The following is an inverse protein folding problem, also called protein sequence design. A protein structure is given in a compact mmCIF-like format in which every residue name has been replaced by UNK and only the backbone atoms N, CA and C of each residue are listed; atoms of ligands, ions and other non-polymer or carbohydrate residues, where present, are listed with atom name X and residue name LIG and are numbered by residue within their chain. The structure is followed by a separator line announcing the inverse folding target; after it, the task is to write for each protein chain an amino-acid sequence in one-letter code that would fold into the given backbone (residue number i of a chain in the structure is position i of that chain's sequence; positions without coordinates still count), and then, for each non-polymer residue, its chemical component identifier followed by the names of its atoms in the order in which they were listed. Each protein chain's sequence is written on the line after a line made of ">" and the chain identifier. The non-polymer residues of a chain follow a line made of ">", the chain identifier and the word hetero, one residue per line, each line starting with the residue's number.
data_IF_312206263976
#
_entry.id   IF_312206263976
#
_cell.length_a   1.000
_cell.length_b   1.000
_cell.length_c   1.000
_cell.angle_alpha   90.00
_cell.angle_beta   90.00
_cell.angle_gamma   90.00
#
_symmetry.space_group_name_H-M   'P 1'
#
loop_
_entity.id
_entity.type
_entity.pdbx_description
1 polymer ?
#
# COMPACT_ATOMS: atom_id res chain seq x y z
N UNK A 1 1.11 18.17 42.57
CA UNK A 1 1.29 17.33 43.97
C UNK A 1 0.67 16.24 44.04
N UNK A 2 -1.10 16.73 43.27
CA UNK A 2 -1.87 15.66 43.20
C UNK A 2 -2.20 14.34 42.42
N UNK A 3 -0.99 14.34 41.57
CA UNK A 3 -1.13 12.97 40.47
C UNK A 3 -0.51 12.27 41.33
N UNK A 4 0.84 11.88 41.91
CA UNK A 4 1.73 10.96 42.61
C UNK A 4 0.18 9.98 43.43
N UNK A 5 -0.22 10.64 44.62
CA UNK A 5 -1.25 10.12 45.21
C UNK A 5 -1.84 9.24 44.83
N UNK A 6 -2.53 9.53 43.42
CA UNK A 6 -3.26 8.72 42.58
C UNK A 6 -2.60 7.36 42.11
N UNK A 7 -1.53 7.42 41.47
CA UNK A 7 -0.81 6.69 41.03
C UNK A 7 -0.40 5.45 42.36
N UNK A 8 0.14 5.95 43.47
CA UNK A 8 0.30 4.79 44.62
C UNK A 8 -1.45 4.26 45.15
N UNK A 9 -2.09 4.91 45.06
CA UNK A 9 -3.70 3.92 45.56
C UNK A 9 -3.91 3.11 44.21
N UNK A 10 -3.64 3.54 43.29
CA UNK A 10 -3.78 1.97 41.99
C UNK A 10 -2.87 1.15 41.68
N UNK A 11 -1.82 1.13 42.47
CA UNK A 11 -0.51 -0.06 42.48
C UNK A 11 -0.66 -0.77 43.95
N UNK A 12 -1.35 -0.18 44.63
CA UNK A 12 -1.37 -1.16 45.84
C UNK A 12 -2.71 -1.86 46.07
N UNK A 13 -3.65 -1.71 45.13
CA UNK A 13 -5.13 -2.90 44.56
C UNK A 13 -4.81 -3.82 43.69
N UNK A 14 -3.57 -3.43 42.76
CA UNK A 14 -2.99 -4.48 42.18
C UNK A 14 -2.30 -5.73 42.63
N UNK A 15 -1.15 -5.63 43.84
CA UNK A 15 -0.95 -6.59 44.49
C UNK A 15 -1.58 -7.24 45.35
N UNK A 16 -2.88 -6.51 45.76
CA UNK A 16 -3.68 -7.50 46.39
C UNK A 16 -4.50 -8.75 45.59
N UNK A 17 -4.73 -8.51 44.41
CA UNK A 17 -5.18 -9.65 43.27
C UNK A 17 -4.32 -10.72 43.23
N UNK A 18 -2.84 -9.88 43.19
CA UNK A 18 -1.51 -11.20 42.80
C UNK A 18 -1.38 -11.74 43.70
N UNK A 19 -1.14 -11.60 45.48
CA UNK A 19 -1.04 -12.19 46.52
C UNK A 19 -2.39 -13.48 46.63
N UNK A 20 -3.63 -12.85 46.35
CA UNK A 20 -4.80 -14.10 46.38
C UNK A 20 -4.93 -14.90 45.63
N UNK A 21 -4.00 -15.57 44.68
CA UNK A 21 -4.13 -16.70 43.40
C UNK A 21 -3.29 -17.31 44.64
N UNK A 22 -2.27 -17.54 45.75
CA UNK A 22 -1.35 -18.40 46.23
C UNK A 22 -2.03 -18.87 47.01
N UNK A 23 -3.14 -18.76 47.81
CA UNK A 23 -3.77 -19.47 48.84
C UNK A 23 -5.15 -20.10 48.26
N UNK A 24 -5.76 -20.63 47.13
CA UNK A 24 -6.47 -21.42 46.97
C UNK A 24 -6.75 -22.60 47.18
N UNK A 25 -5.72 -23.04 48.04
CA UNK A 25 -5.84 -24.80 48.54
C UNK A 25 -6.02 -25.02 49.89
N UNK A 26 -6.76 -24.22 50.61
CA UNK A 26 -7.07 -24.69 51.93
C UNK A 26 -7.86 -24.13 52.82
N UNK A 27 -8.92 -23.03 52.09
CA UNK A 27 -10.48 -22.52 52.68
C UNK A 27 -11.37 -23.50 52.45
N UNK A 28 -12.42 -23.43 53.79
CA UNK A 28 -13.32 -24.52 53.86
C UNK A 28 -14.16 -24.05 53.05
N UNK A 29 -15.67 -24.38 52.23
CA UNK A 29 -16.62 -24.34 51.89
C UNK A 29 -17.45 -22.92 52.14
N UNK A 30 -17.20 -22.50 53.08
CA UNK A 30 -17.90 -21.14 54.18
C UNK A 30 -17.35 -20.06 53.20
N UNK A 31 -15.94 -20.21 53.46
CA UNK A 31 -15.68 -18.70 53.21
C UNK A 31 -15.58 -18.49 51.17
N UNK A 32 -15.83 -19.25 50.60
CA UNK A 32 -16.01 -19.45 49.19
C UNK A 32 -17.27 -19.03 48.58
N UNK A 33 -18.28 -19.23 49.61
CA UNK A 33 -19.81 -18.57 49.15
C UNK A 33 -19.43 -17.14 49.69
N UNK A 34 -18.60 -16.38 50.46
CA UNK A 34 -19.08 -14.83 50.77
C UNK A 34 -18.16 -14.40 50.14
N UNK A 35 -16.67 -14.72 49.60
CA UNK A 35 -15.71 -14.19 48.12
C UNK A 35 -16.89 -14.12 46.96
N UNK A 36 -17.43 -14.91 46.78
CA UNK A 36 -18.46 -14.49 45.17
C UNK A 36 -19.69 -13.85 45.57
N UNK A 37 -20.40 -13.96 46.42
CA UNK A 37 -21.28 -12.85 46.95
C UNK A 37 -20.81 -11.36 46.39
N UNK A 38 -19.68 -10.90 47.98
CA UNK A 38 -18.88 -9.72 47.35
C UNK A 38 -18.15 -9.17 46.25
N UNK A 39 -17.47 -10.14 45.25
CA UNK A 39 -17.36 -10.11 44.20
C UNK A 39 -18.47 -10.23 43.21
N UNK A 40 -19.90 -10.23 43.29
CA UNK A 40 -20.94 -9.81 42.76
C UNK A 40 -21.43 -8.26 43.21
N UNK A 41 -21.67 -8.17 44.44
CA UNK A 41 -21.35 -6.76 44.62
C UNK A 41 -20.68 -5.96 44.44
N UNK A 42 -18.96 -5.97 44.39
CA UNK A 42 -18.28 -5.01 43.96
C UNK A 42 -18.72 -5.09 42.11
N UNK A 43 -18.96 -6.30 41.26
CA UNK A 43 -18.71 -6.08 40.09
C UNK A 43 -20.38 -4.84 40.02
N UNK A 44 -21.14 -5.18 40.66
CA UNK A 44 -22.80 -4.07 40.69
C UNK A 44 -21.89 -2.66 40.51
N UNK A 45 -21.15 -2.16 41.65
CA UNK A 45 -20.54 -1.29 41.88
C UNK A 45 -19.64 -0.61 40.68
N UNK A 46 -19.35 -1.62 40.23
CA UNK A 46 -18.27 -1.08 38.86
C UNK A 46 -18.98 -0.58 37.48
N UNK A 47 -20.15 -1.22 37.56
CA UNK A 47 -21.14 -0.81 36.85
C UNK A 47 -22.05 0.59 37.43
N UNK A 48 -21.99 0.60 38.44
CA UNK A 48 -22.43 2.20 38.34
C UNK A 48 -21.37 3.70 38.39
N UNK A 49 -20.29 3.59 38.25
CA UNK A 49 -19.33 4.61 38.04
C UNK A 49 -19.71 5.59 37.50
N UNK A 50 -19.62 6.46 37.63
CA UNK A 50 -20.54 7.87 36.83
C UNK A 50 -19.28 7.84 35.63
N UNK A 51 -17.94 7.65 35.60
CA UNK A 51 -17.06 8.26 34.53
C UNK A 51 -17.18 7.35 33.45
N UNK A 52 -17.65 6.16 33.24
CA UNK A 52 -17.85 5.90 32.06
C UNK A 52 -19.17 6.08 31.12
N UNK A 53 -19.97 7.06 31.58
CA UNK A 53 -21.03 7.77 31.05
C UNK A 53 -20.20 8.90 30.41
N UNK A 54 -19.33 9.57 30.33
CA UNK A 54 -18.33 10.86 30.04
C UNK A 54 -17.56 11.05 29.53
N UNK A 55 -17.14 9.91 28.91
CA UNK A 55 -16.00 9.82 27.81
C UNK A 55 -16.59 9.90 26.49
N UNK A 56 -17.49 8.62 25.90
CA UNK A 56 -18.53 7.95 24.68
C UNK A 56 -18.32 9.85 23.29
N UNK A 57 -18.93 11.07 23.94
CA UNK A 57 -19.11 11.77 23.43
C UNK A 57 -17.82 12.86 23.19
N UNK A 58 -16.86 12.40 24.19
CA UNK A 58 -15.92 13.66 23.82
C UNK A 58 -14.27 12.74 23.19
N UNK A 59 -14.79 11.59 22.74
CA UNK A 59 -13.72 11.15 21.68
C UNK A 59 -13.67 11.76 20.42
N UNK A 60 -12.62 12.40 20.21
CA UNK A 60 -13.01 13.31 18.53
C UNK A 60 -13.02 12.65 18.17
N UNK A 61 -13.92 12.43 17.07
CA UNK A 61 -14.00 11.07 15.64
C UNK A 61 -13.08 12.24 14.92
N UNK A 62 -11.85 11.46 14.68
CA UNK A 62 -10.93 12.02 13.42
C UNK A 62 -11.29 11.39 12.30
N UNK A 63 -12.07 11.93 11.04
CA UNK A 63 -12.66 11.53 10.07
C UNK A 63 -11.05 11.36 9.30
N UNK A 64 -10.61 10.18 8.85
CA UNK A 64 -9.81 10.66 7.50
C UNK A 64 -9.28 11.78 7.16
N UNK A 65 -7.93 12.35 6.71
CA UNK A 65 -8.13 13.76 6.72
C UNK A 65 -7.90 13.59 5.06
N UNK A 66 -8.42 14.13 4.16
CA UNK A 66 -8.31 14.03 2.98
C UNK A 66 -6.89 14.51 2.26
N UNK A 67 -6.79 13.32 1.13
CA UNK A 67 -5.27 13.85 0.51
C UNK A 67 -4.68 15.28 0.19
N UNK A 68 -5.36 16.11 0.21
CA UNK A 68 -5.29 17.61 -0.22
C UNK A 68 -4.82 18.17 1.49
N UNK A 69 -5.44 17.54 2.30
CA UNK A 69 -5.27 18.42 3.88
C UNK A 69 -4.37 17.95 4.51
N UNK A 70 -3.81 16.39 4.33
CA UNK A 70 -2.38 16.22 4.34
C UNK A 70 -1.32 16.89 3.87
N UNK A 71 -1.23 17.35 2.81
CA UNK A 71 -0.50 18.31 2.39
C UNK A 71 -0.19 20.24 2.76
N UNK A 72 -1.16 20.68 3.46
CA UNK A 72 -1.66 21.89 3.70
C UNK A 72 -1.64 22.45 2.81
N UNK A 73 -2.72 21.93 1.52
CA UNK A 73 -2.73 22.40 -0.26
C UNK A 73 -1.62 22.54 -1.24
N UNK A 74 -0.17 22.12 -0.25
CA UNK A 74 0.70 22.61 -1.28
C UNK A 74 0.90 21.39 -2.14
N UNK A 75 0.92 21.77 -3.50
CA UNK A 75 1.43 21.19 -4.75
C UNK A 75 2.44 20.40 -4.49
N UNK A 76 2.63 19.16 -4.35
CA UNK A 76 4.19 18.39 -4.82
C UNK A 76 4.63 17.97 -5.87
N UNK A 77 5.54 18.22 -6.24
CA UNK A 77 6.12 18.24 -7.50
C UNK A 77 7.25 17.03 -7.59
N UNK A 78 7.46 16.27 -8.79
CA UNK A 78 7.87 15.30 -9.07
C UNK A 78 8.64 15.37 -10.12
N UNK A 79 10.39 15.18 -10.51
CA UNK A 79 10.62 15.40 -12.04
C UNK A 79 11.00 14.25 -12.18
N UNK A 80 11.30 13.32 -13.57
CA UNK A 80 11.31 12.49 -14.17
C UNK A 80 12.46 12.77 -15.18
N UNK A 81 12.62 11.50 -15.51
CA UNK A 81 13.85 11.96 -16.90
C UNK A 81 13.02 12.02 -18.08
N UNK A 82 13.10 12.72 -19.21
CA UNK A 82 12.32 12.92 -20.31
C UNK A 82 13.23 11.45 -21.38
N UNK A 83 12.80 10.44 -21.71
CA UNK A 83 13.36 9.83 -22.92
C UNK A 83 13.27 10.69 -24.42
N UNK A 84 14.29 10.49 -25.22
CA UNK A 84 14.77 11.51 -26.55
C UNK A 84 13.44 11.61 -27.12
N UNK A 85 13.06 10.42 -27.67
CA UNK A 85 11.57 10.82 -28.53
C UNK A 85 10.05 10.63 -28.27
N UNK A 86 9.77 11.16 -26.73
CA UNK A 86 8.49 10.90 -26.10
C UNK A 86 8.07 11.75 -26.59
N UNK A 87 7.58 12.98 -27.49
CA UNK A 87 6.95 14.10 -28.15
C UNK A 87 6.08 13.30 -29.30
N UNK A 88 6.63 11.50 -29.59
CA UNK A 88 5.58 11.43 -30.34
C UNK A 88 4.28 10.14 -29.91
N UNK A 89 4.88 10.13 -28.70
CA UNK A 89 4.01 8.66 -28.17
C UNK A 89 3.64 9.46 -26.55
N UNK A 90 3.78 10.92 -27.06
CA UNK A 90 3.31 11.63 -25.49
C UNK A 90 1.74 11.47 -25.02
N UNK A 91 0.89 11.97 -26.06
CA UNK A 91 -0.77 11.55 -26.21
C UNK A 91 -0.84 9.91 -25.65
N UNK A 92 -0.29 9.10 -25.81
CA UNK A 92 -0.47 7.77 -25.08
C UNK A 92 -0.07 7.44 -23.72
N UNK A 93 0.80 7.78 -23.62
CA UNK A 93 1.27 8.14 -21.94
C UNK A 93 0.17 9.65 -21.16
N UNK A 94 -0.10 10.45 -21.34
CA UNK A 94 -0.50 11.35 -20.83
C UNK A 94 -1.84 11.37 -20.55
N UNK A 95 -2.50 10.48 -21.87
CA UNK A 95 -4.37 10.02 -21.80
C UNK A 95 -4.82 9.26 -20.53
N UNK A 96 -3.61 8.07 -19.93
CA UNK A 96 -3.93 7.12 -18.97
C UNK A 96 -4.06 7.61 -17.66
N UNK A 97 -2.50 8.76 -17.54
CA UNK A 97 -2.38 8.94 -16.03
C UNK A 97 -3.27 10.49 -15.99
N UNK A 98 -3.50 11.53 -17.06
CA UNK A 98 -4.48 12.57 -16.85
C UNK A 98 -5.78 11.99 -16.58
N UNK A 99 -6.57 10.99 -16.88
CA UNK A 99 -7.94 10.28 -16.97
C UNK A 99 -7.99 9.42 -15.81
N UNK A 100 -6.85 8.57 -15.31
CA UNK A 100 -6.91 7.77 -14.58
C UNK A 100 -6.55 8.32 -13.25
N UNK A 101 -5.33 8.56 -13.11
CA UNK A 101 -4.97 8.77 -12.10
C UNK A 101 -4.76 10.38 -11.44
N UNK A 102 -5.93 11.30 -12.36
CA UNK A 102 -6.09 12.36 -12.44
C UNK A 102 -4.45 12.99 -11.60
N UNK A 103 -3.33 12.77 -12.54
CA UNK A 103 -2.14 13.47 -12.46
C UNK A 103 -1.89 14.62 -13.27
N UNK A 104 -1.91 15.59 -13.39
CA UNK A 104 -1.02 16.72 -14.25
C UNK A 104 0.25 16.31 -14.61
N UNK A 105 0.71 16.42 -15.92
CA UNK A 105 2.03 15.86 -16.51
C UNK A 105 2.75 17.04 -17.82
N UNK A 106 3.98 17.24 -17.35
CA UNK A 106 3.81 19.11 -18.03
C UNK A 106 5.74 18.05 -18.46
N UNK A 107 5.47 18.01 -19.78
CA UNK A 107 7.05 18.01 -20.19
C UNK A 107 7.56 19.47 -20.17
N UNK A 108 8.49 19.68 -19.18
CA UNK A 108 9.90 20.18 -20.02
C UNK A 108 10.92 20.30 -20.96
N UNK A 109 10.58 20.70 -22.44
CA UNK A 109 11.66 20.27 -23.41
C UNK A 109 12.99 20.53 -23.15
N UNK A 110 13.21 22.44 -22.70
CA UNK A 110 14.22 22.18 -22.55
C UNK A 110 15.81 21.65 -21.18
N UNK A 111 14.99 21.29 -20.12
CA UNK A 111 15.71 20.63 -19.21
C UNK A 111 15.14 19.22 -19.51
N UNK A 112 14.46 18.38 -20.38
CA UNK A 112 14.52 17.34 -20.77
C UNK A 112 14.02 16.24 -19.48
N UNK A 113 12.62 16.88 -18.69
CA UNK A 113 12.23 16.35 -17.91
C UNK A 113 10.94 16.69 -17.71
N UNK A 114 10.22 15.56 -17.19
CA UNK A 114 8.89 15.25 -17.13
C UNK A 114 8.44 15.57 -15.09
N UNK A 115 7.30 16.76 -15.13
CA UNK A 115 7.06 17.05 -13.83
C UNK A 115 5.52 16.82 -14.04
N UNK A 116 5.20 15.76 -12.66
CA UNK A 116 4.14 15.08 -12.34
C UNK A 116 3.63 16.38 -10.98
N UNK A 117 2.30 16.75 -11.39
CA UNK A 117 1.27 17.60 -10.65
C UNK A 117 0.31 16.99 -10.14
N UNK A 118 0.47 17.16 -8.73
CA UNK A 118 -1.23 16.79 -7.80
C UNK A 118 -2.12 17.79 -8.38
N UNK A 119 -3.44 16.97 -8.23
CA UNK A 119 -4.76 18.06 -8.84
C UNK A 119 -5.41 18.21 -7.52
N UNK A 120 -6.28 19.08 -7.44
CA UNK A 120 -7.60 19.09 -6.19
C UNK A 120 -8.45 17.47 -6.50
N UNK A 121 -8.54 16.99 -7.59
CA UNK A 121 -9.16 16.08 -7.97
C UNK A 121 -8.76 14.54 -7.43
N UNK A 122 -6.96 14.75 -7.51
CA UNK A 122 -6.30 13.67 -7.36
C UNK A 122 -6.97 12.64 -5.99
N UNK A 123 -7.75 11.80 -5.93
CA UNK A 123 -8.09 10.63 -4.82
C UNK A 123 -7.06 10.62 -3.75
N UNK A 124 -5.43 10.63 -3.88
CA UNK A 124 -4.53 9.80 -2.95
C UNK A 124 -3.41 10.84 -3.73
N UNK A 125 -2.53 11.06 -2.57
CA UNK A 125 -1.21 11.40 -2.53
C UNK A 125 -0.36 10.95 -2.97
N UNK A 126 -0.28 9.55 -2.91
CA UNK A 126 0.58 8.05 -3.37
C UNK A 126 0.87 8.02 -4.69
N UNK A 127 -0.25 8.75 -5.46
CA UNK A 127 0.06 8.68 -7.06
C UNK A 127 1.15 9.06 -7.23
N UNK A 128 1.57 10.69 -6.65
CA UNK A 128 2.71 11.59 -6.95
C UNK A 128 4.20 10.45 -6.76
N UNK A 129 4.52 9.52 -5.78
CA UNK A 129 5.01 8.47 -5.84
C UNK A 129 5.48 7.15 -6.83
N UNK A 130 4.68 7.82 -8.06
CA UNK A 130 4.61 6.90 -9.37
C UNK A 130 5.76 6.64 -9.87
N UNK A 131 6.24 5.98 -9.94
CA UNK A 131 7.78 5.80 -10.96
C UNK A 131 7.27 5.66 -12.29
N UNK A 132 8.11 6.67 -13.41
CA UNK A 132 7.73 5.92 -15.19
C UNK A 132 9.37 5.33 -15.21
N UNK A 133 8.96 3.98 -15.54
CA UNK A 133 10.80 3.52 -16.16
C UNK A 133 10.39 2.98 -17.54
N UNK A 134 11.57 3.07 -17.94
CA UNK A 134 11.61 2.99 -19.49
C UNK A 134 12.80 2.15 -19.95
N UNK A 135 12.15 0.99 -20.72
CA UNK A 135 13.43 0.33 -21.79
C UNK A 135 12.87 0.04 -22.82
N UNK A 136 14.18 -0.66 -23.54
CA UNK A 136 13.70 -1.17 -24.72
C UNK A 136 14.40 -2.78 -24.95
N UNK A 137 13.58 -3.36 -25.57
CA UNK A 137 13.63 -5.08 -25.94
C UNK A 137 14.83 -4.87 -26.56
N UNK A 138 15.55 -3.96 -26.83
CA UNK A 138 17.02 -4.35 -27.24
C UNK A 138 18.24 -4.03 -26.21
N UNK A 139 17.71 -3.75 -25.45
CA UNK A 139 18.73 -3.15 -23.96
C UNK A 139 18.65 -4.92 -23.29
N UNK A 140 18.03 -5.71 -22.95
CA UNK A 140 17.61 -6.83 -22.49
C UNK A 140 18.18 -8.04 -23.42
N UNK A 141 17.94 -8.39 -24.88
CA UNK A 141 18.18 -8.69 -25.69
C UNK A 141 18.52 -8.86 -27.40
N UNK A 142 19.58 -8.85 -27.98
CA UNK A 142 19.84 -8.69 -29.35
C UNK A 142 18.69 -8.93 -30.10
N UNK A 143 17.58 -8.79 -30.45
CA UNK A 143 16.93 -9.55 -31.47
C UNK A 143 16.63 -8.33 -32.51
N UNK A 144 16.75 -9.16 -33.61
CA UNK A 144 16.06 -8.65 -35.23
C UNK A 144 15.56 -9.76 -35.62
N UNK A 145 14.55 -8.58 -37.03
CA UNK A 145 13.58 -9.50 -37.66
C UNK A 145 12.34 -10.38 -37.17
N UNK A 146 12.22 -10.98 -37.67
CA UNK A 146 11.05 -12.55 -37.37
C UNK A 146 11.41 -12.70 -35.52
N UNK A 147 12.23 -12.40 -34.75
CA UNK A 147 12.97 -12.62 -33.56
C UNK A 147 12.43 -11.49 -33.05
N UNK A 148 12.41 -10.66 -33.01
CA UNK A 148 11.67 -9.47 -32.60
C UNK A 148 10.30 -9.55 -32.18
N UNK A 149 9.75 -9.28 -33.73
CA UNK A 149 8.21 -9.70 -33.59
C UNK A 149 7.34 -10.98 -32.61
N UNK A 150 8.35 -12.08 -32.89
CA UNK A 150 7.97 -12.93 -31.77
C UNK A 150 7.92 -12.74 -30.54
N UNK A 151 9.23 -11.97 -30.04
CA UNK A 151 9.19 -11.13 -28.78
C UNK A 151 8.30 -10.57 -28.17
N UNK A 152 7.78 -9.65 -29.23
CA UNK A 152 6.48 -8.67 -28.93
C UNK A 152 5.16 -9.68 -28.99
N UNK A 153 5.29 -10.68 -30.03
CA UNK A 153 4.13 -11.27 -29.85
C UNK A 153 3.75 -12.48 -28.36
N UNK A 154 4.89 -12.73 -27.51
CA UNK A 154 4.78 -12.88 -26.18
C UNK A 154 4.37 -12.02 -25.34
N UNK A 155 5.16 -10.71 -25.29
CA UNK A 155 4.52 -9.72 -24.50
C UNK A 155 3.28 -9.50 -24.25
N UNK A 156 2.62 -9.53 -25.52
CA UNK A 156 1.25 -8.80 -25.62
C UNK A 156 0.26 -10.36 -25.03
N UNK A 157 0.75 -11.03 -26.07
CA UNK A 157 -0.15 -12.86 -25.62
C UNK A 157 -1.04 -12.20 -26.81
N UNK A 158 -2.19 -13.15 -26.99
CA UNK A 158 -2.88 -13.38 -27.79
C UNK A 158 -4.26 -11.68 -27.22
N UNK A 159 -4.41 -10.97 -28.18
CA UNK A 159 -5.13 -9.97 -27.63
C UNK A 159 -4.94 -8.77 -26.40
N UNK A 160 -3.54 -9.51 -26.82
CA UNK A 160 -2.91 -8.50 -24.90
C UNK A 160 -3.38 -9.13 -23.49
N UNK A 161 -4.02 -10.36 -23.73
CA UNK A 161 -3.64 -11.02 -22.36
C UNK A 161 -2.64 -11.16 -21.64
N UNK A 162 -1.34 -11.22 -21.85
CA UNK A 162 -0.35 -11.61 -20.95
C UNK A 162 -0.15 -9.99 -20.68
N UNK A 163 -0.08 -9.00 -21.08
CA UNK A 163 0.09 -7.44 -21.07
C UNK A 163 -0.31 -7.48 -19.94
N UNK A 164 -2.29 -7.55 -19.57
CA UNK A 164 -3.38 -7.14 -18.94
C UNK A 164 -3.11 -8.11 -17.44
N UNK A 165 -2.81 -9.46 -17.88
CA UNK A 165 -1.84 -10.20 -16.50
C UNK A 165 -1.36 -9.89 -15.96
N UNK A 166 -0.24 -9.49 -16.48
CA UNK A 166 1.30 -8.97 -15.94
C UNK A 166 0.77 -7.41 -15.02
N UNK A 167 -0.20 -6.76 -16.07
CA UNK A 167 -0.09 -5.41 -15.10
C UNK A 167 -1.32 -5.59 -13.76
N UNK A 168 -2.26 -6.22 -14.04
CA UNK A 168 -3.26 -6.74 -12.82
C UNK A 168 -2.34 -7.48 -11.75
N UNK A 169 -1.62 -8.61 -12.00
CA UNK A 169 -0.91 -8.48 -10.94
C UNK A 169 0.53 -7.71 -9.77
N UNK A 170 0.51 -7.38 -10.65
CA UNK A 170 1.84 -5.92 -10.49
C UNK A 170 1.09 -4.43 -9.71
N UNK A 171 -0.20 -4.48 -10.01
CA UNK A 171 -0.69 -2.71 -9.96
C UNK A 171 -0.32 -1.94 -10.79
N UNK A 172 0.63 -2.40 -12.16
CA UNK A 172 1.26 -1.55 -13.01
C UNK A 172 0.25 -1.12 -14.25
N UNK A 173 0.38 -0.10 -14.86
CA UNK A 173 0.25 -0.20 -16.23
C UNK A 173 1.62 -0.17 -17.14
N UNK A 174 1.30 -0.55 -18.55
CA UNK A 174 2.30 -0.86 -19.05
C UNK A 174 1.80 -0.19 -20.87
N UNK A 175 2.43 0.27 -21.37
CA UNK A 175 2.64 0.89 -22.66
C UNK A 175 3.52 0.48 -23.27
N UNK A 176 3.34 -0.70 -24.37
CA UNK A 176 4.36 -1.29 -25.72
C UNK A 176 4.07 -0.66 -26.70
N UNK A 177 4.67 0.40 -27.43
CA UNK A 177 5.21 0.67 -28.66
C UNK A 177 6.40 -0.18 -29.34
N UNK A 178 5.97 -1.01 -30.22
CA UNK A 178 7.08 -1.44 -30.62
C UNK A 178 8.23 -2.63 -29.90
N UNK A 179 9.33 -1.73 -29.91
CA UNK A 179 10.21 -2.11 -29.55
C UNK A 179 10.92 -1.61 -27.96
N UNK A 180 9.70 -0.65 -27.63
CA UNK A 180 9.79 0.33 -26.54
C UNK A 180 8.75 -0.16 -25.43
N UNK A 181 8.94 -0.27 -24.32
CA UNK A 181 7.92 -0.45 -23.36
C UNK A 181 8.44 0.45 -22.25
N UNK A 182 6.83 0.78 -21.51
CA UNK A 182 7.02 1.98 -20.87
C UNK A 182 6.10 1.12 -19.82
N UNK A 183 6.81 1.49 -18.05
CA UNK A 183 5.41 1.03 -16.95
C UNK A 183 5.56 2.35 -16.07
N UNK A 184 4.44 2.27 -15.70
CA UNK A 184 3.67 2.73 -14.87
C UNK A 184 3.14 2.17 -13.35
N UNK A 185 4.59 2.68 -12.76
CA UNK A 185 3.96 1.81 -11.03
C UNK A 185 4.29 2.31 -9.98
N UNK A 186 3.87 2.02 -8.80
CA UNK A 186 5.01 1.60 -7.56
C UNK A 186 6.30 1.19 -7.85
N UNK A 187 7.19 1.98 -7.23
CA UNK A 187 8.48 1.44 -7.83
C UNK A 187 8.98 0.23 -7.48
N UNK A 188 8.66 -1.32 -6.55
CA UNK A 188 8.67 -2.27 -6.11
C UNK A 188 7.53 -3.16 -6.83
N UNK A 189 6.53 -2.75 -7.23
CA UNK A 189 5.86 -3.44 -8.41
C UNK A 189 6.43 -3.39 -10.02
N UNK A 190 6.76 -1.72 -9.95
CA UNK A 190 8.10 -1.99 -11.30
C UNK A 190 8.61 -2.76 -11.20
N UNK A 191 9.29 -3.10 -10.11
CA UNK A 191 10.71 -4.38 -11.07
C UNK A 191 9.91 -5.11 -11.06
N UNK A 192 8.83 -5.74 -10.36
CA UNK A 192 8.50 -7.30 -10.60
C UNK A 192 7.92 -7.20 -12.04
N UNK A 193 7.11 -6.36 -12.15
CA UNK A 193 6.63 -6.41 -13.93
C UNK A 193 8.00 -6.03 -14.53
N UNK A 194 8.79 -5.28 -14.83
CA UNK A 194 10.34 -5.51 -15.65
C UNK A 194 10.95 -6.68 -15.51
N UNK A 195 11.23 -7.44 -13.97
CA UNK A 195 11.47 -8.45 -14.17
C UNK A 195 10.77 -10.20 -14.71
N UNK A 196 9.00 -9.63 -14.88
CA UNK A 196 8.67 -10.47 -15.36
C UNK A 196 8.51 -10.53 -16.95
N UNK A 197 8.35 -9.20 -17.80
CA UNK A 197 8.61 -9.07 -18.78
C UNK A 197 10.01 -8.98 -19.43
N UNK A 198 11.33 -8.84 -18.36
CA UNK A 198 12.33 -9.90 -19.01
C UNK A 198 12.56 -11.05 -19.44
N UNK A 199 11.98 -12.29 -18.47
CA UNK A 199 12.36 -12.94 -18.64
C UNK A 199 11.10 -13.66 -20.05
N UNK A 200 10.02 -13.31 -20.32
CA UNK A 200 9.39 -13.46 -21.75
C UNK A 200 10.06 -12.65 -22.81
N UNK A 201 11.19 -11.92 -22.88
CA UNK A 201 11.81 -11.62 -24.01
C UNK A 201 13.07 -12.26 -23.93
N UNK A 202 13.61 -12.73 -22.86
CA UNK A 202 14.90 -13.93 -22.81
C UNK A 202 13.91 -15.51 -23.43
N UNK A 203 12.61 -15.50 -23.42
CA UNK A 203 12.20 -16.58 -23.63
C UNK A 203 11.62 -17.65 -23.30
N UNK A 204 11.22 -16.97 -21.62
CA UNK A 204 10.86 -17.94 -20.30
C UNK A 204 9.12 -18.18 -20.85
N UNK A 205 8.84 -19.71 -20.93
CA UNK A 205 7.22 -20.19 -21.06
C UNK A 205 6.20 -18.86 -20.11
N UNK A 206 5.11 -18.55 -20.85
CA UNK A 206 4.07 -18.04 -19.98
C UNK A 206 3.62 -18.37 -18.52
N UNK A 207 3.35 -19.65 -18.97
CA UNK A 207 3.49 -20.30 -17.66
C UNK A 207 4.15 -21.02 -16.44
N UNK A 208 5.55 -20.45 -16.66
CA UNK A 208 6.46 -20.30 -15.36
C UNK A 208 5.96 -18.36 -14.55
N UNK A 209 5.93 -17.83 -16.04
CA UNK A 209 5.95 -16.49 -15.04
C UNK A 209 5.09 -16.24 -14.25
N UNK A 210 3.27 -16.65 -14.84
CA UNK A 210 1.95 -16.42 -13.92
C UNK A 210 2.45 -17.27 -12.85
N UNK A 211 3.24 -17.99 -12.79
CA UNK A 211 3.16 -18.91 -11.15
C UNK A 211 4.21 -17.45 -10.61
N UNK A 212 5.47 -17.53 -11.26
CA UNK A 212 6.61 -16.19 -10.25
C UNK A 212 5.52 -14.94 -9.75
N UNK A 213 4.44 -14.80 -10.79
CA UNK A 213 3.87 -13.83 -9.90
C UNK A 213 2.57 -13.74 -9.66
N UNK A 214 2.13 -15.12 -9.43
CA UNK A 214 1.53 -15.19 -8.52
C UNK A 214 1.42 -15.92 -7.12
N UNK A 215 2.79 -16.16 -6.61
CA UNK A 215 3.69 -16.16 -5.81
C UNK A 215 4.42 -14.88 -4.88
N UNK A 216 5.02 -14.34 -6.03
CA UNK A 216 5.02 -12.55 -5.53
C UNK A 216 3.76 -12.32 -5.01
N UNK A 217 2.92 -11.82 -5.66
CA UNK A 217 1.71 -10.73 -5.24
C UNK A 217 0.97 -11.67 -4.00
N UNK A 218 0.81 -12.77 -3.66
CA UNK A 218 0.44 -13.62 -2.58
C UNK A 218 1.49 -12.72 -1.24
N UNK A 219 3.17 -13.12 -1.39
CA UNK A 219 3.75 -12.73 -0.20
C UNK A 219 3.65 -11.03 -0.14
N UNK A 220 2.85 -10.27 -1.32
CA UNK A 220 3.22 -9.29 -1.27
C UNK A 220 1.91 -8.86 -0.59
N UNK A 221 0.64 -9.44 -0.61
CA UNK A 221 -0.84 -9.68 0.06
C UNK A 221 -0.61 -9.67 1.95
N UNK A 222 0.42 -10.74 1.94
CA UNK A 222 0.71 -11.27 3.21
C UNK A 222 1.79 -10.18 4.16
N UNK A 223 1.64 -9.27 3.80
CA UNK A 223 2.57 -7.76 4.31
C UNK A 223 1.40 -6.82 5.01
N UNK A 224 0.29 -7.13 4.62
CA UNK A 224 -0.71 -5.79 5.35
C UNK A 224 -1.90 -6.78 5.43
#
# INVERSE_FOLDING_TARGET
>A
MYWIAYKCFLYQEIDFFRHLLIVELSLPLYQKAVLSVLAAEWSQIWQLHPWKLRLSHLKPKFEPLKPHEMSDGQVQFRKENVPTHLKKAWMDIYTPIYGQMKIDVRMNLKARRIELKTRPDTPDISNLQFCIEFFEIKDVKTLRGEHLSRAIGRLSGKGGKTKFAIENASKTRIVMADTKIHILGSFANTKIARDSLCSLILGSPAGKVYSKLRAVTARLAERF
#
